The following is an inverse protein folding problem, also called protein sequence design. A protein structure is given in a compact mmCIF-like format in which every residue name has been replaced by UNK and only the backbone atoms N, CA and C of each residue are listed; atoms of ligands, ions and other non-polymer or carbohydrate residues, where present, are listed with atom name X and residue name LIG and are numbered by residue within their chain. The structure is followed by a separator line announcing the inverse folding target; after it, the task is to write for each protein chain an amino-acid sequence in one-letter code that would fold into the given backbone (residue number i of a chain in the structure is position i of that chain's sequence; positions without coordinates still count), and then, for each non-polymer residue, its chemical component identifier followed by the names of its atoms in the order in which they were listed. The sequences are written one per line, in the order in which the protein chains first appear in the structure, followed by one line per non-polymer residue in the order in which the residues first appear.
data_IF_042776069431
#
_entry.id   IF_042776069431
#
_cell.length_a   1.000
_cell.length_b   1.000
_cell.length_c   1.000
_cell.angle_alpha   90.00
_cell.angle_beta   90.00
_cell.angle_gamma   90.00
#
_symmetry.space_group_name_H-M   'P 1'
#
loop_
_entity.id
_entity.type
_entity.pdbx_description
1 polymer ?
#
# COMPACT_ATOMS: atom_id res chain seq x y z
N UNK A 1 -8.66 -44.80 -22.59
CA UNK A 1 -8.43 -43.87 -22.13
C UNK A 1 -8.88 -42.32 -22.58
N UNK A 2 -8.11 -42.18 -24.19
CA UNK A 2 -8.49 -40.72 -24.82
C UNK A 2 -9.63 -40.24 -24.77
N UNK A 3 -10.78 -41.10 -24.67
CA UNK A 3 -12.08 -40.53 -24.56
C UNK A 3 -12.93 -39.79 -23.48
N UNK A 4 -11.82 -40.17 -22.01
CA UNK A 4 -12.19 -39.86 -20.89
C UNK A 4 -11.66 -38.11 -20.36
N UNK A 5 -10.41 -38.15 -20.88
CA UNK A 5 -9.91 -36.97 -20.78
C UNK A 5 -10.00 -35.92 -21.55
N UNK A 6 -10.98 -36.28 -22.83
CA UNK A 6 -12.17 -35.15 -23.91
C UNK A 6 -13.14 -34.73 -22.72
N UNK A 7 -13.86 -35.74 -22.11
CA UNK A 7 -14.98 -35.53 -21.62
C UNK A 7 -14.79 -34.54 -20.61
N UNK A 8 -13.80 -34.90 -19.58
CA UNK A 8 -13.28 -34.09 -18.52
C UNK A 8 -13.35 -32.29 -18.64
N UNK A 9 -12.65 -32.68 -19.81
CA UNK A 9 -11.98 -30.61 -20.54
C UNK A 9 -13.35 -30.08 -20.66
N UNK A 10 -14.18 -31.25 -21.21
CA UNK A 10 -15.79 -30.48 -21.91
C UNK A 10 -16.46 -29.76 -20.61
N UNK A 11 -16.26 -30.96 -20.06
CA UNK A 11 -17.14 -30.58 -18.21
C UNK A 11 -16.37 -29.91 -17.48
N UNK A 12 -15.44 -29.37 -17.80
CA UNK A 12 -14.27 -27.99 -17.00
C UNK A 12 -14.72 -27.00 -17.79
N UNK A 13 -14.59 -26.53 -19.17
CA UNK A 13 -15.34 -25.82 -19.86
C UNK A 13 -16.24 -25.07 -19.63
N UNK A 14 -17.39 -26.37 -19.85
CA UNK A 14 -18.79 -25.92 -19.17
C UNK A 14 -19.35 -25.46 -17.56
N UNK A 15 -18.67 -25.65 -17.23
CA UNK A 15 -18.81 -25.23 -15.75
C UNK A 15 -17.87 -23.30 -15.57
N UNK A 16 -16.63 -23.44 -16.82
CA UNK A 16 -15.89 -21.95 -16.26
C UNK A 16 -17.16 -21.12 -17.52
N UNK A 17 -17.88 -21.63 -18.02
CA UNK A 17 -18.56 -20.51 -18.57
C UNK A 17 -20.15 -20.39 -17.93
N UNK A 18 -20.42 -21.52 -17.07
CA UNK A 18 -21.54 -21.34 -16.68
C UNK A 18 -21.12 -20.61 -15.17
N UNK A 19 -20.36 -20.83 -14.68
CA UNK A 19 -19.56 -20.12 -13.80
C UNK A 19 -19.83 -18.20 -14.14
N UNK A 20 -19.11 -18.23 -15.36
CA UNK A 20 -19.24 -16.63 -16.00
C UNK A 20 -20.46 -16.49 -16.08
N UNK A 21 -21.22 -17.18 -16.20
CA UNK A 21 -22.74 -16.58 -16.64
C UNK A 21 -23.48 -16.57 -15.63
N UNK A 22 -23.65 -17.45 -14.54
CA UNK A 22 -23.98 -17.01 -13.12
C UNK A 22 -23.42 -15.87 -12.13
N UNK A 23 -22.22 -15.67 -12.63
CA UNK A 23 -21.47 -14.22 -12.12
C UNK A 23 -22.07 -12.89 -12.87
N UNK A 24 -22.31 -12.69 -13.72
CA UNK A 24 -23.34 -12.08 -14.64
C UNK A 24 -24.36 -11.97 -13.99
N UNK A 25 -25.57 -12.90 -13.49
CA UNK A 25 -27.04 -13.29 -12.96
C UNK A 25 -27.20 -12.20 -11.87
N UNK A 26 -27.62 -10.47 -12.37
CA UNK A 26 -28.71 -10.13 -11.23
C UNK A 26 -29.60 -9.98 -10.95
N UNK A 27 -30.08 -10.64 -9.83
CA UNK A 27 -31.93 -10.73 -9.26
C UNK A 27 -32.18 -9.79 -9.38
N UNK A 28 -31.82 -8.62 -9.49
CA UNK A 28 -32.90 -7.17 -9.29
C UNK A 28 -33.08 -6.41 -10.38
N UNK A 29 -33.05 -6.65 -11.64
CA UNK A 29 -33.63 -6.15 -12.32
C UNK A 29 -33.51 -4.69 -13.35
N UNK A 30 -32.32 -4.13 -12.30
CA UNK A 30 -31.77 -2.49 -12.75
C UNK A 30 -30.87 -2.68 -13.67
N UNK A 31 -30.88 -2.95 -14.93
CA UNK A 31 -29.89 -2.48 -15.69
C UNK A 31 -29.57 -1.37 -15.39
N UNK A 32 -28.69 -0.90 -15.01
CA UNK A 32 -28.30 0.40 -14.94
C UNK A 32 -27.71 1.32 -16.23
N UNK A 33 -29.05 1.85 -16.54
CA UNK A 33 -28.40 3.02 -17.80
C UNK A 33 -27.03 3.61 -17.54
N UNK A 34 -26.11 3.51 -18.40
CA UNK A 34 -24.39 4.05 -18.09
C UNK A 34 -24.85 4.96 -18.82
N UNK A 35 -25.03 6.43 -18.15
CA UNK A 35 -25.17 7.83 -18.90
C UNK A 35 -23.70 8.19 -19.41
N UNK A 36 -23.29 8.21 -20.86
CA UNK A 36 -21.51 8.56 -20.84
C UNK A 36 -21.05 9.40 -19.73
N UNK A 37 -22.17 10.55 -19.15
CA UNK A 37 -21.51 10.99 -18.25
C UNK A 37 -20.85 10.28 -17.23
N UNK A 38 -21.90 8.92 -16.11
CA UNK A 38 -21.32 8.37 -15.25
C UNK A 38 -19.68 7.19 -16.11
N UNK A 39 -19.62 6.92 -17.02
CA UNK A 39 -18.54 6.32 -17.50
C UNK A 39 -17.54 7.70 -17.85
N UNK A 40 -17.47 8.80 -18.20
CA UNK A 40 -16.46 9.80 -18.09
C UNK A 40 -16.15 9.62 -16.67
N UNK A 41 -16.92 9.72 -15.65
CA UNK A 41 -16.38 10.74 -14.19
C UNK A 41 -15.81 9.04 -13.79
N UNK A 42 -15.99 8.52 -14.09
CA UNK A 42 -15.24 6.95 -13.61
C UNK A 42 -13.58 6.63 -14.13
N UNK A 43 -13.33 8.09 -15.83
CA UNK A 43 -12.44 8.08 -16.43
C UNK A 43 -11.36 9.15 -16.02
N UNK A 44 -11.44 9.72 -14.95
CA UNK A 44 -10.79 11.29 -14.36
C UNK A 44 -10.78 11.15 -12.79
N UNK A 45 -9.51 10.86 -12.32
CA UNK A 45 -9.30 10.85 -10.84
C UNK A 45 -9.45 11.76 -9.96
N UNK A 46 -8.91 13.04 -10.13
CA UNK A 46 -9.11 14.48 -10.25
C UNK A 46 -9.20 15.16 -11.33
N UNK A 47 -10.86 16.21 -11.20
CA UNK A 47 -11.13 17.27 -11.65
C UNK A 47 -10.97 18.46 -11.55
N UNK A 48 -10.08 19.23 -11.57
CA UNK A 48 -10.16 20.79 -10.90
C UNK A 48 -11.68 20.97 -10.80
N UNK A 49 -11.34 21.52 -9.33
CA UNK A 49 -12.96 22.40 -9.32
C UNK A 49 -14.62 21.51 -9.11
N UNK A 50 -14.44 20.53 -9.51
CA UNK A 50 -14.93 19.23 -9.11
C UNK A 50 -14.48 18.63 -7.58
N UNK A 51 -15.21 18.69 -6.74
CA UNK A 51 -15.29 17.84 -5.16
C UNK A 51 -16.25 17.38 -4.52
N UNK A 52 -16.14 16.51 -4.06
CA UNK A 52 -17.00 15.80 -2.60
C UNK A 52 -17.02 16.52 -1.63
N UNK A 53 -17.78 16.97 -1.07
CA UNK A 53 -18.14 17.29 0.37
C UNK A 53 -18.67 15.91 1.54
N UNK A 54 -17.60 15.32 2.53
CA UNK A 54 -18.07 14.40 2.96
C UNK A 54 -18.12 15.10 4.12
N UNK A 55 -20.03 14.66 5.10
CA UNK A 55 -20.82 15.04 6.20
C UNK A 55 -20.86 14.09 6.73
N UNK A 56 -20.93 13.98 8.49
CA UNK A 56 -20.86 13.34 9.24
C UNK A 56 -22.87 13.03 9.83
N UNK A 57 -23.24 12.09 10.29
CA UNK A 57 -24.65 11.97 10.33
C UNK A 57 -25.58 13.20 11.15
N UNK A 58 -24.72 14.20 11.67
CA UNK A 58 -25.01 15.16 12.30
C UNK A 58 -25.21 16.41 11.13
N UNK A 59 -24.46 16.28 9.94
CA UNK A 59 -24.63 17.08 8.58
C UNK A 59 -23.18 18.25 9.22
N UNK A 60 -22.13 17.80 10.10
CA UNK A 60 -21.27 18.61 10.21
C UNK A 60 -20.28 18.15 9.58
N UNK A 61 -18.85 19.16 8.62
CA UNK A 61 -17.69 18.46 7.95
C UNK A 61 -17.22 17.64 8.34
N UNK A 62 -16.66 16.97 7.69
CA UNK A 62 -15.74 15.72 8.05
C UNK A 62 -14.49 16.05 6.96
N UNK A 63 -14.63 16.48 5.71
CA UNK A 63 -14.10 16.32 4.16
C UNK A 63 -14.11 16.59 3.13
N UNK A 64 -13.49 17.26 2.55
CA UNK A 64 -13.65 17.94 1.25
C UNK A 64 -12.77 17.32 0.61
N UNK A 65 -12.80 16.40 -0.63
CA UNK A 65 -11.67 16.02 -1.78
C UNK A 65 -12.51 15.89 -3.41
N UNK A 66 -11.53 16.35 -3.94
CA UNK A 66 -11.38 16.20 -5.49
C UNK A 66 -11.84 14.58 -6.44
N UNK A 67 -11.04 13.79 -5.37
CA UNK A 67 -11.22 12.57 -5.99
C UNK A 67 -12.59 12.04 -5.71
N UNK A 68 -13.04 10.91 -6.95
CA UNK A 68 -14.50 10.56 -6.36
C UNK A 68 -14.68 9.50 -5.44
N UNK A 69 -15.69 10.17 -4.43
CA UNK A 69 -15.61 9.44 -3.22
C UNK A 69 -16.89 8.25 -3.44
N UNK A 70 -16.66 6.58 -2.91
CA UNK A 70 -17.51 5.96 -2.92
C UNK A 70 -18.40 5.23 -1.44
N UNK A 71 -19.05 4.93 -1.69
CA UNK A 71 -19.54 3.97 -0.65
C UNK A 71 -18.49 3.52 -0.16
N UNK A 72 -18.16 3.24 1.44
CA UNK A 72 -17.39 2.38 2.03
C UNK A 72 -15.80 3.09 2.19
N UNK A 73 -15.46 4.31 1.23
CA UNK A 73 -14.64 4.88 1.55
C UNK A 73 -14.73 5.47 3.11
N UNK A 74 -12.79 5.68 3.64
CA UNK A 74 -12.96 5.62 5.19
C UNK A 74 -12.05 6.93 5.19
N UNK A 75 -12.40 7.57 6.14
CA UNK A 75 -11.65 8.89 6.25
C UNK A 75 -10.91 8.59 8.20
N UNK A 76 -9.59 8.53 7.99
CA UNK A 76 -9.16 8.48 9.73
C UNK A 76 -8.78 10.84 10.02
N UNK A 77 -9.26 11.45 10.59
CA UNK A 77 -8.38 12.45 10.96
C UNK A 77 -7.59 12.56 11.82
N UNK A 78 -6.70 13.51 12.18
CA UNK A 78 -5.43 13.91 12.86
C UNK A 78 -5.82 13.55 14.46
N UNK A 79 -6.97 13.85 14.66
CA UNK A 79 -7.26 13.56 16.24
C UNK A 79 -7.77 12.55 15.89
N UNK A 80 -7.62 11.30 15.22
CA UNK A 80 -7.87 9.76 15.48
C UNK A 80 -9.24 9.43 15.18
N UNK A 81 -10.35 10.69 14.93
CA UNK A 81 -11.87 10.14 14.52
C UNK A 81 -12.01 9.70 13.33
N UNK A 82 -12.44 8.25 13.45
CA UNK A 82 -12.79 7.42 12.01
C UNK A 82 -13.71 6.99 11.55
N UNK A 83 -14.25 7.65 10.17
CA UNK A 83 -15.59 7.26 9.52
C UNK A 83 -15.50 6.69 8.49
N UNK A 84 -16.42 6.54 8.30
CA UNK A 84 -16.67 5.42 6.52
C UNK A 84 -18.04 6.11 6.33
N UNK A 85 -17.73 6.28 4.89
CA UNK A 85 -19.09 6.79 4.35
C UNK A 85 -19.85 5.45 3.88
N UNK A 86 -20.90 6.11 3.84
CA UNK A 86 -22.03 5.20 3.74
C UNK A 86 -23.32 5.30 2.35
N UNK A 87 -23.16 6.22 2.13
CA UNK A 87 -23.83 6.73 1.37
C UNK A 87 -23.55 8.36 0.28
N UNK A 88 -23.44 8.62 -0.97
CA UNK A 88 -22.94 9.51 -1.88
C UNK A 88 -23.68 9.66 -2.64
N UNK A 89 -24.31 11.17 -3.03
CA UNK A 89 -25.21 11.86 -3.65
C UNK A 89 -24.68 12.87 -4.77
N UNK A 90 -24.80 12.92 -5.87
CA UNK A 90 -23.48 13.62 -6.67
C UNK A 90 -22.56 14.24 -5.90
N UNK A 91 -22.39 15.44 -5.58
CA UNK A 91 -21.35 15.79 -4.77
C UNK A 91 -21.34 16.12 -3.45
N UNK A 92 -21.80 15.65 -2.41
CA UNK A 92 -22.23 15.68 -1.35
C UNK A 92 -22.15 13.75 -0.68
N UNK A 93 -21.27 13.69 0.19
CA UNK A 93 -21.50 11.66 0.67
C UNK A 93 -21.83 12.23 2.02
N UNK A 94 -22.32 11.15 2.95
CA UNK A 94 -22.82 10.89 4.36
C UNK A 94 -21.62 10.07 4.52
N UNK A 95 -21.04 10.08 5.82
CA UNK A 95 -20.22 8.93 6.87
C UNK A 95 -20.57 8.99 7.86
N UNK A 96 -20.57 7.57 8.32
CA UNK A 96 -20.92 7.24 10.10
C UNK A 96 -19.81 7.12 10.65
N UNK A 97 -19.59 7.93 11.88
CA UNK A 97 -18.58 7.43 13.26
C UNK A 97 -18.31 6.10 13.31
N UNK A 98 -17.24 5.66 12.80
CA UNK A 98 -17.05 3.97 13.64
C UNK A 98 -16.19 4.41 14.83
N UNK A 99 -15.96 5.51 15.35
CA UNK A 99 -15.21 5.81 16.94
C UNK A 99 -13.63 6.21 16.63
N UNK A 100 -12.93 6.02 17.20
CA UNK A 100 -11.59 6.54 17.30
C UNK A 100 -10.32 5.11 17.17
N UNK A 101 -9.51 5.49 16.02
CA UNK A 101 -8.65 4.56 15.59
C UNK A 101 -7.88 4.15 16.58
N UNK A 102 -7.24 3.05 16.95
CA UNK A 102 -6.64 2.92 17.97
C UNK A 102 -4.90 2.68 17.92
N UNK A 103 -4.97 2.72 17.00
CA UNK A 103 -3.61 2.25 16.55
C UNK A 103 -2.90 4.18 16.03
N UNK A 104 -3.61 4.46 15.44
CA UNK A 104 -3.30 6.01 15.41
C UNK A 104 -2.68 6.65 16.68
N UNK A 105 -3.98 6.63 18.12
CA UNK A 105 -3.83 7.10 19.06
C UNK A 105 -2.88 6.55 20.04
N UNK A 106 -2.41 5.00 19.58
CA UNK A 106 -0.98 4.22 20.14
C UNK A 106 0.06 5.37 19.61
N UNK A 107 0.27 5.49 18.63
CA UNK A 107 1.39 5.94 17.96
C UNK A 107 1.36 7.67 18.25
N UNK A 108 -0.01 8.57 18.48
CA UNK A 108 0.45 9.38 19.16
C UNK A 108 0.64 9.37 20.40
N UNK A 109 0.55 8.50 21.42
CA UNK A 109 1.22 8.33 22.78
C UNK A 109 2.66 8.10 22.96
N UNK A 110 3.01 7.07 21.55
CA UNK A 110 4.24 6.60 21.72
C UNK A 110 5.14 8.07 21.28
N UNK A 111 4.71 8.62 20.07
CA UNK A 111 5.46 9.64 19.53
C UNK A 111 6.18 10.86 20.73
N UNK A 112 4.72 11.25 21.25
CA UNK A 112 4.98 12.23 22.73
C UNK A 112 5.78 11.70 23.62
N UNK A 113 6.16 10.77 23.97
CA UNK A 113 7.26 10.16 24.89
C UNK A 113 8.64 10.13 24.31
N UNK A 114 8.78 10.10 22.76
CA UNK A 114 9.40 9.89 22.23
C UNK A 114 10.92 10.60 22.89
N UNK A 115 11.58 10.51 23.42
CA UNK A 115 13.11 10.79 22.83
C UNK A 115 14.31 10.39 22.17
N UNK A 116 14.20 11.63 21.16
CA UNK A 116 15.60 11.04 20.24
C UNK A 116 16.70 10.32 20.77
N UNK A 117 16.73 8.93 20.82
CA UNK A 117 18.11 8.08 21.40
C UNK A 117 19.82 9.75 20.66
N UNK A 118 20.14 10.03 22.02
CA UNK A 118 21.55 10.89 21.67
C UNK A 118 22.28 9.74 20.64
N UNK A 119 22.93 10.26 19.30
CA UNK A 119 23.39 9.82 18.57
C UNK A 119 24.87 9.32 19.22
N UNK A 120 24.57 8.40 19.61
CA UNK A 120 26.67 8.39 20.37
C UNK A 120 27.49 6.97 19.22
N UNK A 121 26.71 6.61 17.80
CA UNK A 121 27.32 6.07 17.37
C UNK A 121 27.37 6.42 15.76
N UNK A 122 29.03 5.61 15.48
CA UNK A 122 29.07 6.05 13.97
C UNK A 122 27.34 5.52 12.80
N UNK A 123 27.36 6.31 11.87
CA UNK A 123 26.32 5.98 10.76
C UNK A 123 27.05 4.28 10.52
N UNK A 124 26.15 3.79 10.61
CA UNK A 124 26.41 2.39 9.85
C UNK A 124 26.65 2.83 8.76
N UNK A 125 27.19 2.54 7.97
CA UNK A 125 27.49 2.68 6.45
C UNK A 125 26.81 1.28 5.91
N UNK A 126 25.63 1.13 6.16
CA UNK A 126 24.64 0.08 5.65
C UNK A 126 24.13 0.79 4.19
N UNK A 127 25.17 0.49 3.21
CA UNK A 127 24.93 0.33 1.63
C UNK A 127 22.78 0.35 1.68
N UNK A 128 21.98 0.79 1.26
CA UNK A 128 21.25 0.60 0.49
C UNK A 128 19.83 0.83 0.50
N UNK A 129 19.70 1.47 2.00
CA UNK A 129 18.20 2.15 2.12
C UNK A 129 17.92 3.80 1.57
N UNK A 130 17.38 3.09 0.60
CA UNK A 130 17.21 3.98 -0.70
C UNK A 130 15.62 4.92 -0.12
N UNK A 131 14.96 5.37 -0.69
CA UNK A 131 13.58 6.33 -0.79
C UNK A 131 13.19 6.79 -2.11
N UNK A 132 12.47 5.96 -2.67
CA UNK A 132 12.11 6.52 -4.39
C UNK A 132 10.70 7.24 -4.27
N UNK A 133 10.47 8.66 -5.00
CA UNK A 133 9.64 9.10 -5.19
C UNK A 133 9.24 10.06 -6.88
N UNK A 134 8.20 9.63 -6.92
CA UNK A 134 7.52 9.59 -8.28
C UNK A 134 6.14 10.64 -8.40
N UNK A 135 5.61 10.39 -9.34
CA UNK A 135 4.71 11.00 -9.59
C UNK A 135 3.37 10.69 -10.37
N UNK A 136 2.01 9.97 -10.22
CA UNK A 136 1.29 9.47 -11.23
C UNK A 136 0.42 10.84 -11.81
N UNK A 137 0.65 11.45 -10.89
CA UNK A 137 -0.03 13.00 -12.30
C UNK A 137 0.20 13.85 -12.06
N UNK A 138 1.97 13.74 -12.85
CA UNK A 138 3.03 14.73 -12.77
C UNK A 138 2.81 16.18 -14.00
N UNK A 139 1.24 16.16 -14.50
CA UNK A 139 1.03 17.38 -14.88
C UNK A 139 0.21 18.22 -13.55
N UNK A 140 0.01 17.78 -12.49
CA UNK A 140 -0.58 18.65 -11.61
C UNK A 140 0.81 19.80 -11.21
N UNK A 141 -0.35 21.35 -11.16
CA UNK A 141 0.48 22.29 -11.32
C UNK A 141 -0.59 23.67 -10.31
N UNK A 142 -0.36 24.05 -9.53
CA UNK A 142 -0.62 25.08 -8.70
C UNK A 142 -0.81 26.54 -9.65
N UNK A 143 -2.43 26.88 -9.66
CA UNK A 143 -2.63 28.19 -10.68
C UNK A 143 -1.90 29.47 -9.82
N UNK A 144 -1.77 29.85 -8.74
CA UNK A 144 -1.25 30.67 -8.41
C UNK A 144 0.37 31.66 -8.63
N UNK A 145 0.77 29.75 -8.95
CA UNK A 145 2.52 30.01 -9.28
C UNK A 145 2.68 30.11 -10.76
N UNK A 146 2.22 29.04 -11.18
CA UNK A 146 1.94 28.94 -12.48
C UNK A 146 1.28 29.08 -13.55
N UNK A 147 0.27 29.99 -12.95
CA UNK A 147 -1.34 30.10 -13.94
C UNK A 147 -2.38 29.17 -14.47
N UNK A 148 -1.78 28.34 -14.15
CA UNK A 148 -2.68 26.49 -14.32
C UNK A 148 -2.60 26.05 -13.67
N UNK A 149 -3.80 25.00 -13.41
CA UNK A 149 -3.82 23.70 -12.71
C UNK A 149 -2.86 22.62 -12.92
N UNK A 150 -3.35 22.87 -14.66
CA UNK A 150 -1.83 21.76 -15.60
C UNK A 150 -1.14 22.10 -16.63
N UNK A 151 0.02 21.08 -16.37
CA UNK A 151 0.84 22.12 -17.57
C UNK A 151 1.64 20.93 -17.67
N UNK A 152 2.31 20.73 -19.07
CA UNK A 152 2.94 19.26 -19.44
C UNK A 152 3.98 18.97 -17.85
N UNK A 153 4.72 20.30 -17.81
CA UNK A 153 5.74 19.64 -16.49
C UNK A 153 5.53 20.63 -15.33
N UNK A 154 4.37 19.67 -14.37
CA UNK A 154 2.99 20.65 -13.71
C UNK A 154 4.24 21.07 -12.38
N UNK A 155 3.89 21.98 -11.51
CA UNK A 155 4.61 22.45 -10.38
C UNK A 155 5.03 21.32 -9.24
N UNK A 156 4.36 20.33 -9.54
CA UNK A 156 4.22 18.97 -8.20
C UNK A 156 5.44 17.81 -8.66
N UNK A 157 6.05 18.27 -9.37
CA UNK A 157 7.45 17.51 -9.79
C UNK A 157 8.85 18.86 -9.12
N UNK A 158 8.25 19.97 -8.81
CA UNK A 158 9.29 20.57 -7.78
C UNK A 158 8.91 20.61 -6.15
N UNK A 159 7.94 20.34 -6.41
CA UNK A 159 7.20 20.03 -4.91
C UNK A 159 7.68 18.33 -4.65
N UNK A 160 7.55 17.56 -5.48
CA UNK A 160 8.47 16.15 -5.60
C UNK A 160 9.95 16.00 -5.25
N UNK A 161 10.56 17.19 -5.93
CA UNK A 161 11.90 17.88 -6.01
C UNK A 161 12.43 17.91 -4.36
N UNK A 162 11.63 18.95 -3.64
CA UNK A 162 11.92 19.80 -2.86
C UNK A 162 11.65 18.62 -1.84
N UNK A 163 10.96 17.65 -1.93
CA UNK A 163 10.46 16.45 -0.92
C UNK A 163 11.84 15.75 -0.92
N UNK A 164 12.39 15.69 -1.97
CA UNK A 164 13.56 14.06 -2.16
C UNK A 164 15.09 15.14 -1.75
N UNK A 165 15.39 16.79 -1.88
CA UNK A 165 16.20 17.21 -2.00
C UNK A 165 16.18 17.61 0.46
N UNK A 166 15.05 17.57 0.87
CA UNK A 166 14.97 17.28 2.11
C UNK A 166 15.14 16.51 2.88
N UNK A 167 14.93 15.22 1.87
CA UNK A 167 15.34 13.92 2.42
C UNK A 167 16.77 13.72 2.58
N UNK A 168 17.27 14.04 1.48
CA UNK A 168 19.04 14.03 1.39
C UNK A 168 19.54 14.86 2.18
N UNK A 169 19.14 15.91 2.43
CA UNK A 169 19.71 16.81 3.51
C UNK A 169 19.28 16.30 5.16
N UNK A 170 18.85 15.69 5.34
CA UNK A 170 18.53 14.68 6.39
C UNK A 170 19.36 13.05 6.46
N UNK A 171 20.10 12.90 5.45
CA UNK A 171 21.13 11.96 5.16
C UNK A 171 20.46 10.48 4.88
N UNK A 172 19.33 10.80 4.18
CA UNK A 172 18.49 9.84 3.61
C UNK A 172 18.85 9.44 2.22
N UNK A 173 19.14 8.50 1.72
CA UNK A 173 19.13 8.17 -0.22
C UNK A 173 18.28 8.26 -0.69
N UNK A 174 17.85 9.48 -1.35
CA UNK A 174 16.48 9.32 -2.37
C UNK A 174 16.70 9.81 -3.61
N UNK A 175 16.11 9.18 -4.32
CA UNK A 175 15.59 8.63 -6.17
C UNK A 175 14.66 10.03 -6.67
N UNK A 176 14.64 10.47 -7.10
CA UNK A 176 13.22 11.61 -7.56
C UNK A 176 12.97 10.92 -9.37
N UNK A 177 12.28 10.60 -9.49
CA UNK A 177 11.68 10.63 -11.17
C UNK A 177 10.41 11.61 -11.58
N UNK A 178 11.40 12.26 -12.56
CA UNK A 178 10.34 13.42 -12.76
C UNK A 178 9.41 13.08 -14.13
N UNK A 179 9.29 11.56 -14.45
CA UNK A 179 8.56 11.33 -15.79
C UNK A 179 6.67 11.88 -15.57
N UNK A 180 6.46 12.44 -16.16
CA UNK A 180 5.11 13.19 -15.94
C UNK A 180 3.81 12.41 -16.13
N UNK A 181 4.22 11.57 -16.74
CA UNK A 181 3.03 10.45 -16.95
C UNK A 181 1.67 11.24 -17.72
N UNK A 182 1.45 12.02 -18.75
CA UNK A 182 0.73 12.55 -19.43
C UNK A 182 0.12 12.19 -20.13
N UNK A 183 -1.82 12.00 -20.72
CA UNK A 183 -2.07 12.97 -20.37
C UNK A 183 -2.75 13.03 -18.90
N UNK A 184 -3.23 13.87 -18.42
CA UNK A 184 -3.62 13.78 -17.08
C UNK A 184 -4.96 12.84 -16.69
N UNK A 185 -5.21 11.62 -16.56
CA UNK A 185 -6.46 10.53 -16.71
C UNK A 185 -6.53 9.66 -15.89
N UNK A 186 -7.14 8.92 -15.94
CA UNK A 186 -7.31 7.38 -15.07
C UNK A 186 -6.49 6.27 -15.60
N UNK A 187 -5.49 6.40 -16.44
CA UNK A 187 -4.79 5.40 -17.57
C UNK A 187 -3.19 6.11 -16.98
N UNK A 188 -3.05 7.26 -16.43
CA UNK A 188 -1.54 8.04 -15.47
C UNK A 188 -1.04 7.15 -14.91
N UNK A 189 -1.84 5.97 -13.80
CA UNK A 189 -1.60 5.33 -13.00
C UNK A 189 -0.50 3.56 -14.07
N UNK A 190 -1.65 3.50 -14.99
CA UNK A 190 -1.03 2.78 -15.88
C UNK A 190 0.24 2.35 -16.55
N UNK A 191 0.71 3.96 -16.89
CA UNK A 191 1.92 4.27 -17.76
C UNK A 191 3.06 4.33 -16.00
N UNK A 192 2.41 5.11 -14.80
CA UNK A 192 3.15 5.16 -13.94
C UNK A 192 3.39 4.32 -12.72
N UNK A 193 2.86 2.88 -13.51
CA UNK A 193 3.49 1.88 -12.63
C UNK A 193 4.55 1.35 -13.32
N UNK A 194 4.92 1.99 -14.91
CA UNK A 194 5.95 1.40 -15.50
C UNK A 194 7.20 1.72 -14.79
N UNK A 195 7.02 2.96 -13.95
CA UNK A 195 8.17 4.06 -13.54
C UNK A 195 8.38 3.50 -12.50
N UNK A 196 7.20 3.05 -11.17
CA UNK A 196 6.89 2.94 -10.22
C UNK A 196 8.15 1.29 -9.79
N UNK A 197 8.00 0.01 -10.94
CA UNK A 197 8.46 -0.88 -11.19
C UNK A 197 9.95 -0.36 -11.57
N UNK A 198 10.01 0.20 -12.11
CA UNK A 198 11.91 0.29 -12.16
C UNK A 198 12.32 0.86 -11.49
N UNK A 199 11.84 1.77 -10.67
CA UNK A 199 12.23 2.48 -9.35
C UNK A 199 12.62 1.35 -8.43
N UNK A 200 11.66 0.33 -8.33
CA UNK A 200 11.97 -1.01 -7.19
C UNK A 200 13.17 -1.67 -7.30
N UNK A 201 13.75 -1.82 -8.87
CA UNK A 201 14.76 -1.95 -9.28
C UNK A 201 15.99 -1.94 -7.89
N UNK A 202 16.23 -0.22 -7.57
CA UNK A 202 17.09 0.41 -7.30
C UNK A 202 17.06 -0.10 -5.37
N UNK A 203 15.99 -0.99 -5.28
CA UNK A 203 15.85 -1.68 -4.17
C UNK A 203 14.95 -0.64 -3.01
N UNK A 204 14.40 0.37 -3.36
CA UNK A 204 13.79 1.54 -2.21
C UNK A 204 13.24 0.59 -1.12
N UNK A 205 13.48 1.27 0.22
CA UNK A 205 12.52 1.08 1.45
C UNK A 205 11.34 1.31 1.19
N UNK A 206 11.16 2.66 0.50
CA UNK A 206 9.79 3.40 0.99
C UNK A 206 9.04 3.76 -0.76
N UNK A 207 7.94 3.75 -1.44
CA UNK A 207 7.94 4.37 -2.26
C UNK A 207 6.75 5.47 -1.92
N UNK A 208 6.97 6.56 -2.61
CA UNK A 208 6.08 8.02 -2.34
C UNK A 208 5.52 8.62 -3.85
N UNK A 209 4.24 8.68 -4.08
CA UNK A 209 3.33 9.10 -4.91
C UNK A 209 3.38 10.78 -4.59
N UNK A 210 3.47 11.40 -5.14
CA UNK A 210 3.38 13.14 -4.72
C UNK A 210 2.00 13.16 -6.07
N UNK A 211 1.29 14.25 -5.20
CA UNK A 211 0.04 14.62 -5.99
C UNK A 211 -0.29 16.07 -5.35
N UNK A 212 -0.88 16.57 -5.36
CA UNK A 212 -1.87 17.82 -4.68
C UNK A 212 -3.92 17.44 -4.95
N UNK A 213 -4.42 18.03 -4.00
CA UNK A 213 -5.49 17.90 -3.92
C UNK A 213 -5.77 19.02 -5.30
N UNK A 214 -7.63 18.51 -5.40
CA UNK A 214 -8.64 19.67 -6.82
C UNK A 214 -9.24 20.55 -5.93
N UNK A 215 -9.57 20.46 -4.43
CA UNK A 215 -10.78 21.37 -4.09
C UNK A 215 -10.23 23.08 -4.49
N UNK A 216 -11.22 23.63 -4.99
CA UNK A 216 -10.98 25.05 -5.32
C UNK A 216 -10.60 25.91 -3.93
N UNK A 217 -10.98 25.65 -2.64
CA UNK A 217 -10.56 26.13 -1.35
C UNK A 217 -9.25 26.01 -0.61
N UNK A 218 -8.73 26.99 -0.72
CA UNK A 218 -7.16 26.94 -0.39
C UNK A 218 -6.91 27.31 0.89
N UNK A 219 -7.95 27.71 1.34
CA UNK A 219 -8.13 27.83 3.04
C UNK A 219 -8.23 26.20 3.81
N UNK A 220 -9.05 25.31 3.10
CA UNK A 220 -9.19 23.98 3.64
C UNK A 220 -7.76 23.32 3.75
N UNK A 221 -6.71 23.69 3.15
CA UNK A 221 -5.50 23.26 3.75
C UNK A 221 -4.58 24.33 3.86
N UNK A 222 -5.21 25.21 4.44
CA UNK A 222 -3.84 26.34 5.28
C UNK A 222 -4.30 26.59 6.82
N UNK A 223 -5.93 26.52 7.17
CA UNK A 223 -6.15 26.94 8.71
C UNK A 223 -5.69 26.37 9.31
N UNK A 224 -5.34 24.97 9.84
CA UNK A 224 -4.59 24.44 10.46
C UNK A 224 -3.09 23.62 10.19
N UNK A 225 -2.36 24.40 9.14
CA UNK A 225 -1.15 24.33 9.10
C UNK A 225 -0.19 24.70 10.37
N UNK A 226 1.04 24.25 9.94
CA UNK A 226 1.80 23.91 11.45
C UNK A 226 2.23 25.65 11.49
N UNK A 227 2.41 26.61 10.39
CA UNK A 227 2.87 28.09 10.18
C UNK A 227 2.48 28.46 8.84
N UNK A 228 2.30 29.89 9.36
CA UNK A 228 2.15 30.90 8.01
C UNK A 228 2.52 29.96 6.56
N UNK A 229 2.01 30.63 5.07
CA UNK A 229 3.37 29.95 4.22
C UNK A 229 3.06 28.34 3.71
N UNK A 230 2.46 27.62 4.65
CA UNK A 230 2.56 25.89 4.53
C UNK A 230 1.37 25.70 4.20
N UNK A 231 1.33 24.48 3.15
CA UNK A 231 -0.03 23.36 3.10
C UNK A 231 -0.01 22.46 3.60
N UNK A 232 -1.49 21.76 4.29
CA UNK A 232 -1.46 20.45 5.35
C UNK A 232 -1.14 19.93 3.74
N UNK A 233 -1.13 18.04 4.40
CA UNK A 233 -0.68 17.14 3.12
C UNK A 233 -1.83 16.10 3.90
N UNK A 234 -2.77 15.39 2.84
CA UNK A 234 -3.50 14.01 2.83
C UNK A 234 -2.67 13.03 2.49
N UNK A 235 -2.85 12.12 3.77
CA UNK A 235 -2.02 10.91 3.07
C UNK A 235 -3.23 9.78 2.72
N UNK A 236 -3.36 9.18 1.03
CA UNK A 236 -4.19 7.70 0.54
C UNK A 236 -3.61 7.00 0.73
N UNK A 237 -4.54 6.27 1.08
CA UNK A 237 -4.56 4.67 0.79
C UNK A 237 -5.52 3.59 0.05
N UNK A 238 -5.06 3.36 -1.03
CA UNK A 238 -5.94 2.61 -1.97
C UNK A 238 -7.11 1.26 -0.87
N UNK A 239 -7.99 1.87 -0.76
CA UNK A 239 -8.99 0.43 -0.23
C UNK A 239 -8.88 -1.26 -1.00
N UNK A 240 -8.64 -0.97 -2.29
CA UNK A 240 -8.15 -2.45 -3.12
C UNK A 240 -6.92 -3.17 -2.95
N UNK A 241 -5.90 -2.39 -2.12
CA UNK A 241 -4.30 -2.71 -2.22
C UNK A 241 -4.36 -3.85 -1.72
N UNK A 242 -4.03 -4.50 -1.60
CA UNK A 242 -3.71 -6.21 -0.60
C UNK A 242 -2.85 -6.06 0.19
N UNK A 243 -1.77 -4.69 0.05
CA UNK A 243 -0.82 -4.71 1.14
C UNK A 243 -1.18 -2.99 1.77
N UNK A 244 -2.78 -3.01 2.50
CA UNK A 244 -3.49 -1.65 2.72
C UNK A 244 -3.12 -1.54 3.98
N UNK A 245 -2.93 -2.85 4.20
CA UNK A 245 -3.10 -2.89 6.27
C UNK A 245 -1.41 -2.20 6.46
N UNK A 246 0.10 -3.02 6.16
CA UNK A 246 1.05 -2.47 6.23
C UNK A 246 1.24 -1.16 5.79
N UNK A 247 1.03 -0.53 4.39
CA UNK A 247 0.94 0.61 3.89
C UNK A 247 -0.03 2.00 4.60
N UNK A 248 -1.02 1.42 5.65
CA UNK A 248 -1.93 1.79 6.55
C UNK A 248 -0.93 2.56 8.06
N UNK A 249 -0.12 0.96 8.21
CA UNK A 249 0.50 1.61 9.53
C UNK A 249 1.46 2.24 9.30
N UNK A 250 2.43 2.35 8.27
CA UNK A 250 2.93 3.40 7.74
C UNK A 250 2.43 4.82 7.80
N UNK A 251 1.40 5.00 7.29
CA UNK A 251 0.43 6.07 7.13
C UNK A 251 0.65 6.81 8.53
N UNK A 252 0.12 5.78 9.43
CA UNK A 252 -0.34 6.46 11.25
C UNK A 252 1.10 6.66 11.89
N UNK A 253 2.13 5.78 11.57
CA UNK A 253 3.38 6.48 11.66
C UNK A 253 3.53 7.59 11.41
N UNK A 254 3.76 8.13 10.36
CA UNK A 254 3.79 9.16 9.45
C UNK A 254 3.07 10.14 9.91
N UNK A 255 2.00 10.36 10.21
CA UNK A 255 1.11 11.24 10.51
C UNK A 255 1.22 11.81 12.03
N UNK A 256 1.06 10.26 13.02
CA UNK A 256 1.68 10.87 14.18
C UNK A 256 2.83 11.40 14.34
N UNK A 257 4.32 10.99 14.02
CA UNK A 257 5.54 11.29 14.47
C UNK A 257 5.52 12.89 13.31
N UNK A 258 4.77 13.12 12.39
CA UNK A 258 4.93 14.47 11.38
C UNK A 258 4.25 15.36 12.25
N UNK A 259 2.58 15.22 13.22
CA UNK A 259 1.93 15.99 13.64
C UNK A 259 2.32 15.96 15.08
N UNK A 260 2.73 15.38 15.84
CA UNK A 260 3.97 15.81 16.88
C UNK A 260 4.50 16.22 17.10
N UNK A 261 5.71 16.90 15.77
CA UNK A 261 6.44 17.83 15.38
C UNK A 261 6.36 19.19 14.95
N UNK A 262 4.81 19.05 13.96
CA UNK A 262 4.33 20.06 13.41
C UNK A 262 2.96 19.96 13.36
N UNK A 263 2.58 20.36 14.42
CA UNK A 263 0.53 20.36 14.74
C UNK A 263 -0.05 20.79 13.59
N UNK A 264 -1.30 19.90 13.28
CA UNK A 264 -1.90 20.03 11.84
C UNK A 264 -1.15 19.93 10.38
N UNK A 265 0.12 19.52 10.47
CA UNK A 265 0.96 19.20 9.66
C UNK A 265 -0.30 18.10 8.27
N UNK A 266 -0.04 16.80 9.15
CA UNK A 266 -1.36 16.25 8.04
C UNK A 266 -2.43 15.90 8.62
N UNK A 267 -3.49 16.64 7.73
CA UNK A 267 -4.45 16.47 8.14
C UNK A 267 -6.22 15.00 8.32
N UNK A 268 -5.33 14.70 7.45
CA UNK A 268 -6.19 13.13 7.69
C UNK A 268 -5.71 11.69 6.89
N UNK A 269 -5.63 10.78 7.03
CA UNK A 269 -5.71 9.66 5.89
C UNK A 269 -6.91 9.36 5.37
N UNK A 270 -6.99 9.04 4.24
CA UNK A 270 -7.86 9.45 3.32
C UNK A 270 -8.12 7.64 2.60
N UNK A 271 -9.03 6.78 2.91
CA UNK A 271 -8.69 5.21 2.09
C UNK A 271 -9.58 5.40 1.42
N UNK A 272 -9.75 5.22 0.09
CA UNK A 272 -10.23 6.04 -1.45
C UNK A 272 -10.37 4.04 -2.20
N UNK A 273 -11.40 3.99 -2.73
CA UNK A 273 -11.70 3.57 -3.51
C UNK A 273 -10.02 3.49 -4.92
N UNK A 274 -9.47 2.11 -4.74
CA UNK A 274 -8.62 2.11 -5.73
C UNK A 274 -7.41 1.21 -5.00
N UNK A 275 -6.20 1.48 -5.91
CA UNK A 275 -4.90 0.55 -5.81
C UNK A 275 -3.76 1.72 -5.34
N UNK A 276 -3.77 2.39 -6.49
CA UNK A 276 -2.52 3.60 -6.95
C UNK A 276 -1.10 3.45 -6.65
N UNK A 277 -0.62 2.23 -7.20
CA UNK A 277 0.42 1.29 -6.83
C UNK A 277 0.91 0.57 -5.73
N UNK A 278 0.01 0.77 -5.05
CA UNK A 278 0.41 0.62 -3.28
C UNK A 278 0.85 -0.50 -3.25
N UNK A 279 0.06 -1.61 -4.25
CA UNK A 279 0.74 -3.29 -4.29
C UNK A 279 2.09 -3.59 -4.71
N UNK A 280 2.59 -2.78 -5.01
CA UNK A 280 3.76 -2.56 -5.18
C UNK A 280 5.11 -2.92 -4.09
N UNK A 281 4.91 -2.36 -2.51
CA UNK A 281 5.87 -2.14 -2.00
C UNK A 281 5.07 -2.02 -0.48
N UNK A 282 5.24 -2.79 0.81
CA UNK A 282 4.96 -2.20 1.82
C UNK A 282 4.72 -1.58 2.55
N UNK A 283 5.58 -0.28 1.71
CA UNK A 283 5.81 0.82 2.78
C UNK A 283 5.55 1.95 1.33
N UNK A 284 4.57 1.69 0.66
CA UNK A 284 4.38 2.83 -0.76
C UNK A 284 2.51 3.74 -0.16
N UNK A 285 3.14 5.12 0.04
CA UNK A 285 1.92 6.19 0.25
C UNK A 285 2.06 7.31 -0.93
N UNK A 286 0.26 7.11 -1.15
CA UNK A 286 0.44 8.87 -1.88
C UNK A 286 -0.04 9.85 -0.60
N UNK A 287 0.95 11.27 -1.52
CA UNK A 287 0.99 12.30 -0.49
C UNK A 287 -0.34 13.35 -1.70
N UNK A 288 -1.21 13.84 -1.17
CA UNK A 288 -1.59 15.05 -1.49
C UNK A 288 -1.28 16.29 -0.90
N UNK A 289 -0.52 17.40 -1.57
CA UNK A 289 -0.01 18.32 -1.00
C UNK A 289 -0.67 19.60 -1.01
N UNK A 290 -1.55 20.00 -0.50
CA UNK A 290 -2.14 21.53 -0.61
C UNK A 290 -3.13 20.90 -1.56
N UNK A 291 -3.69 22.09 -2.04
CA UNK A 291 -4.90 21.97 -3.39
C UNK A 291 -4.27 22.82 -4.62
N UNK A 292 -4.75 22.42 -5.91
CA UNK A 292 -4.19 23.91 -6.72
C UNK A 292 -4.29 24.75 -6.74
N UNK A 293 -5.15 25.18 -5.67
CA UNK A 293 -5.00 27.12 -5.13
C UNK A 293 -4.56 27.25 -4.29
N UNK A 294 -3.43 26.74 -3.63
CA UNK A 294 -2.28 26.74 -2.91
C UNK A 294 -1.16 27.56 -3.38
N UNK A 295 -0.47 28.34 -3.21
CA UNK A 295 0.90 28.52 -3.58
C UNK A 295 2.06 27.31 -3.91
N UNK A 296 2.80 27.20 -5.03
CA UNK A 296 3.71 25.78 -5.06
C UNK A 296 4.91 25.50 -4.08
N UNK A 297 5.31 27.17 -3.63
CA UNK A 297 6.21 27.42 -2.34
C UNK A 297 5.41 27.11 -0.98
N UNK A 298 3.81 27.12 -0.82
CA UNK A 298 3.04 26.42 0.30
C UNK A 298 3.43 25.07 0.76
N UNK A 299 3.39 24.40 -0.87
CA UNK A 299 3.31 23.14 -0.95
C UNK A 299 4.88 22.30 -0.47
N UNK A 300 5.72 22.68 -0.89
CA UNK A 300 7.34 22.58 -0.79
C UNK A 300 7.51 22.86 1.00
N UNK A 301 6.67 24.09 0.90
CA UNK A 301 7.33 24.13 2.67
C UNK A 301 6.55 23.39 3.64
N UNK A 302 4.92 22.34 2.73
CA UNK A 302 4.73 21.40 3.86
C UNK A 302 4.82 19.84 3.54
N UNK A 303 5.72 19.71 2.25
CA UNK A 303 6.05 18.46 2.02
C UNK A 303 8.13 18.10 2.83
N UNK A 304 8.42 19.60 2.70
CA UNK A 304 9.37 19.66 3.20
C UNK A 304 9.62 18.93 4.91
N UNK A 305 8.30 19.87 5.45
CA UNK A 305 8.22 19.39 7.06
C UNK A 305 7.94 17.72 7.32
N UNK A 306 7.66 17.14 6.37
CA UNK A 306 7.14 16.05 6.16
C UNK A 306 8.23 14.88 6.24
N UNK A 307 9.09 15.48 5.37
CA UNK A 307 10.53 14.85 4.65
C UNK A 307 11.47 14.45 6.29
N UNK A 308 11.14 15.80 6.92
CA UNK A 308 11.73 15.61 8.33
C UNK A 308 11.09 14.12 9.44
N UNK A 309 9.93 13.81 9.24
CA UNK A 309 9.36 12.70 9.77
C UNK A 309 9.87 11.64 8.87
N UNK A 310 10.24 11.09 8.20
CA UNK A 310 10.39 10.24 7.33
C UNK A 310 11.71 9.22 7.67
N UNK A 311 12.64 10.17 7.92
CA UNK A 311 14.11 9.05 8.77
C UNK A 311 13.28 7.89 10.08
N UNK A 312 13.20 8.53 10.69
CA UNK A 312 12.22 8.16 12.14
C UNK A 312 11.45 7.19 11.70
N UNK A 313 10.75 7.39 11.31
CA UNK A 313 9.26 6.94 10.91
C UNK A 313 9.62 5.28 10.48
N UNK A 314 10.66 5.32 9.28
CA UNK A 314 11.24 4.24 8.45
C UNK A 314 12.65 3.15 9.42
N UNK A 315 12.86 4.16 10.52
CA UNK A 315 14.18 3.48 10.70
C UNK A 315 15.40 3.90 10.44
N UNK A 316 15.87 4.88 9.39
CA UNK A 316 17.02 4.98 8.72
C UNK A 316 17.45 6.42 9.21
N UNK A 317 18.82 6.86 9.30
CA UNK A 317 19.59 7.61 9.79
C UNK A 317 19.79 7.51 11.74
N UNK A 318 20.25 8.96 11.93
CA UNK A 318 19.79 9.25 13.43
C UNK A 318 18.80 9.28 13.46
N UNK A 319 18.78 7.96 15.08
CA UNK A 319 17.71 7.78 15.62
C UNK A 319 17.00 6.59 15.03
N UNK A 320 17.29 6.18 14.16
CA UNK A 320 16.60 4.41 13.44
C UNK A 320 16.39 3.45 15.03
N UNK A 321 16.66 3.47 16.43
CA UNK A 321 16.68 2.79 17.63
C UNK A 321 14.80 2.31 17.50
N UNK A 322 14.16 2.69 17.66
CA UNK A 322 13.21 2.28 18.40
C UNK A 322 11.55 2.32 17.49
N UNK A 323 11.40 3.07 16.06
CA UNK A 323 9.71 2.19 15.85
C UNK A 323 9.31 1.56 15.67
N UNK A 324 10.35 0.30 15.71
CA UNK A 324 9.88 -1.18 15.10
C UNK A 324 9.07 -1.88 16.72
N UNK A 325 9.53 -1.53 17.52
CA UNK A 325 8.66 -2.17 19.01
C UNK A 325 7.45 -2.13 19.42
N UNK A 326 6.66 -1.05 18.53
CA UNK A 326 5.25 -0.38 18.62
C UNK A 326 4.16 -0.90 17.28
N UNK A 327 4.60 -2.40 16.75
CA UNK A 327 3.86 -3.14 16.14
C UNK A 327 2.91 -3.24 16.13
N UNK A 328 1.28 -3.70 16.39
CA UNK A 328 0.50 -4.21 16.87
C UNK A 328 1.07 -5.46 16.46
N UNK A 329 1.00 -6.76 17.52
CA UNK A 329 1.25 -8.21 16.92
C UNK A 329 0.17 -8.44 15.83
N UNK A 330 1.03 -9.22 15.38
CA UNK A 330 0.47 -9.67 14.21
C UNK A 330 -0.66 -10.19 14.21
N UNK A 331 -2.02 -10.18 14.12
CA UNK A 331 -3.25 -10.90 15.33
C UNK A 331 -3.35 -12.11 14.40
N UNK A 332 -4.00 -13.36 15.22
CA UNK A 332 -4.14 -14.36 15.13
C UNK A 332 -4.40 -14.99 13.95
N UNK A 333 -4.96 -14.27 12.72
CA UNK A 333 -5.59 -14.31 11.49
C UNK A 333 -4.29 -14.74 10.57
N UNK A 334 -3.15 -14.06 10.52
CA UNK A 334 -1.60 -15.07 10.44
C UNK A 334 -1.65 -16.65 10.30
N UNK A 335 -1.24 -17.25 11.18
CA UNK A 335 -1.56 -18.66 11.52
C UNK A 335 -2.77 -19.62 10.85
N UNK A 336 -4.25 -18.46 11.13
CA UNK A 336 -5.35 -19.03 10.51
C UNK A 336 -5.05 -19.49 8.89
N UNK A 337 -4.70 -18.07 8.14
CA UNK A 337 -4.19 -18.38 7.08
C UNK A 337 -3.22 -19.73 6.69
N UNK A 338 -2.18 -19.50 6.95
CA UNK A 338 -1.13 -21.01 6.83
C UNK A 338 -2.01 -22.22 7.18
N UNK A 339 -3.10 -22.45 7.97
CA UNK A 339 -3.02 -23.57 8.55
C UNK A 339 -4.63 -24.09 7.46
N UNK A 340 -4.90 -22.78 6.92
CA UNK A 340 -6.12 -22.80 5.53
C UNK A 340 -5.19 -23.36 4.38
N UNK A 341 -4.21 -22.82 4.28
CA UNK A 341 -3.40 -22.79 3.27
C UNK A 341 -2.69 -24.44 2.93
N UNK A 342 -2.47 -24.80 4.18
CA UNK A 342 -1.90 -26.26 4.89
C UNK A 342 -2.90 -27.17 4.40
N UNK A 343 -4.44 -26.98 5.09
CA UNK A 343 -5.32 -27.72 5.11
C UNK A 343 -5.94 -27.79 3.65
N UNK A 344 -6.35 -26.70 2.91
CA UNK A 344 -6.59 -27.09 1.39
C UNK A 344 -5.52 -27.82 0.24
N UNK A 345 -4.36 -27.96 1.01
CA UNK A 345 -3.25 -28.56 -0.22
C UNK A 345 -2.78 -30.01 0.30
N UNK A 346 -2.90 -30.14 1.66
CA UNK A 346 -3.27 -31.73 2.08
C UNK A 346 -4.36 -31.74 1.64
N UNK A 347 -5.30 -31.49 1.13
CA UNK A 347 -6.92 -31.93 0.59
C UNK A 347 -6.52 -32.19 -1.16
N UNK A 348 -5.84 -31.52 -1.16
CA UNK A 348 -6.10 -31.31 -2.58
C UNK A 348 -4.94 -32.45 -3.12
N UNK A 349 -3.72 -32.60 -2.17
CA UNK A 349 -3.11 -33.79 -2.49
C UNK A 349 -3.71 -35.33 -2.44
N UNK A 350 -4.36 -35.23 -1.01
CA UNK A 350 -5.38 -36.53 -1.29
C UNK A 350 -6.58 -36.79 -1.81
N UNK A 351 -6.75 -35.36 -2.49
CA UNK A 351 -7.68 -36.10 -3.82
C UNK A 351 -6.96 -36.36 -4.87
N UNK A 352 -5.57 -35.70 -5.69
CA UNK A 352 -4.68 -36.17 -6.62
C UNK A 352 -4.54 -37.38 -6.47
N UNK A 353 -4.10 -38.13 -5.34
CA UNK A 353 -3.75 -39.24 -4.72
C UNK A 353 -5.04 -40.72 -5.33
N UNK A 354 -6.26 -40.20 -4.19
CA UNK A 354 -7.04 -41.11 -4.87
C UNK A 354 -7.79 -41.22 -6.08
N UNK A 355 -7.54 -39.76 -7.04
CA UNK A 355 -7.96 -40.02 -8.21
C UNK A 355 -7.00 -40.37 -9.64
N UNK A 356 -5.58 -40.12 -8.71
CA UNK A 356 -4.27 -40.92 -9.62
C UNK A 356 -4.47 -42.13 -9.36
N UNK A 357 -4.44 -42.94 -8.23
CA UNK A 357 -4.76 -44.90 -7.97
C UNK A 357 -5.54 -45.13 -8.25
N UNK A 358 -6.67 -44.72 -8.79
CA UNK A 358 -8.16 -45.02 -9.28
C UNK A 358 -9.29 -45.83 -8.38
N UNK A 359 -8.91 -44.99 -6.78
CA UNK A 359 -9.90 -45.66 -6.27
C UNK A 359 -9.21 -44.86 -4.57
N UNK A 360 -10.01 -45.10 -3.46
CA UNK A 360 -9.98 -44.76 -2.25
C UNK A 360 -8.81 -45.88 -1.65
N UNK A 361 -9.05 -47.17 -1.83
CA UNK A 361 -8.41 -48.65 -1.56
C UNK A 361 -7.08 -48.88 -1.89
N UNK A 362 -6.55 -48.05 -3.58
CA UNK A 362 -5.63 -48.41 -3.60
C UNK A 362 -4.67 -46.95 -3.63
N UNK A 363 -5.57 -45.82 -3.01
CA UNK A 363 -4.84 -44.84 -2.76
C UNK A 363 -4.40 -44.92 -1.07
N UNK A 364 -4.36 -45.84 -0.81
CA UNK A 364 -4.19 -46.15 1.11
C UNK A 364 -3.43 -47.51 0.57
N UNK A 365 -2.88 -47.90 -0.20
CA UNK A 365 -1.78 -48.82 -0.82
C UNK A 365 -0.33 -48.24 -0.77
N UNK A 366 -0.79 -47.04 -1.83
CA UNK A 366 0.46 -46.01 -2.69
C UNK A 366 0.86 -45.12 -1.09
N UNK A 367 0.41 -44.81 -0.65
CA UNK A 367 0.57 -44.19 0.59
C UNK A 367 1.34 -44.63 1.77
N UNK A 368 0.61 -46.21 1.94
CA UNK A 368 1.26 -46.85 2.77
C UNK A 368 3.06 -47.32 2.27
N UNK A 369 3.27 -47.52 1.38
CA UNK A 369 4.22 -48.01 0.29
C UNK A 369 5.57 -46.88 0.21
N UNK A 370 4.59 -45.92 -0.35
CA UNK A 370 5.56 -44.41 -0.17
C UNK A 370 6.30 -44.07 1.38
N UNK A 371 5.59 -44.24 2.39
CA UNK A 371 6.33 -43.97 4.14
C UNK A 371 6.67 -45.09 4.34
N UNK A 372 6.83 -46.43 3.91
CA UNK A 372 7.61 -47.52 3.89
C UNK A 372 9.00 -47.42 3.26
N UNK A 373 8.84 -47.40 1.77
CA UNK A 373 10.03 -46.81 1.16
C UNK A 373 11.30 -46.07 1.64
N UNK A 374 10.59 -44.98 2.08
CA UNK A 374 11.19 -43.60 2.42
C UNK A 374 11.68 -42.97 3.72
N UNK A 375 11.20 -44.17 4.52
CA UNK A 375 11.63 -44.17 6.00
C UNK A 375 12.71 -45.16 5.89
N UNK A 376 12.62 -46.13 5.27
CA UNK A 376 13.90 -46.84 5.45
C UNK A 376 15.26 -46.47 4.53
N UNK A 377 15.24 -45.34 4.05
CA UNK A 377 16.26 -44.58 3.69
C UNK A 377 16.91 -43.49 4.75
N UNK A 378 16.11 -42.97 5.23
CA UNK A 378 16.75 -42.49 6.28
C UNK A 378 17.46 -42.79 7.66
N UNK A 379 17.31 -44.44 7.40
CA UNK A 379 17.85 -45.39 8.35
C UNK A 379 18.96 -46.41 8.34
N UNK A 380 19.30 -45.90 7.20
CA UNK A 380 21.30 -46.84 6.59
C UNK A 380 22.35 -46.08 6.97
N UNK A 381 22.60 -46.28 8.15
CA UNK A 381 23.65 -46.07 8.67
C UNK A 381 25.21 -46.79 8.02
N UNK A 382 25.81 -45.94 7.76
CA UNK A 382 26.99 -46.20 6.44
C UNK A 382 28.35 -47.01 7.29
N UNK A 383 27.86 -47.84 7.63
CA UNK A 383 29.37 -48.90 8.32
C UNK A 383 30.54 -48.55 7.57
N UNK A 384 31.21 -47.19 8.04
CA UNK A 384 32.74 -47.80 7.66
C UNK A 384 33.73 -48.49 8.47
N UNK A 385 34.09 -49.38 7.43
CA UNK A 385 35.01 -50.92 7.39
C UNK A 385 36.37 -49.92 8.25
N UNK A 386 36.66 -50.16 9.24
CA UNK A 386 37.74 -49.41 9.31
C UNK A 386 38.64 -51.03 10.54
N UNK A 387 39.44 -51.99 9.61
CA UNK A 387 40.35 -52.91 10.19
C UNK A 387 41.68 -52.22 9.49
N UNK A 388 42.43 -51.54 10.61
CA UNK A 388 43.91 -51.55 11.00
C UNK A 388 44.37 -52.88 11.01
N UNK A 389 45.76 -53.07 9.63
CA UNK A 389 46.63 -54.07 9.80
C UNK A 389 47.60 -53.40 10.67
N UNK A 390 48.15 -53.49 11.57
CA UNK A 390 49.97 -52.79 11.95
C UNK A 390 50.84 -53.69 11.00
N UNK A 391 52.14 -53.22 10.71
CA UNK A 391 53.26 -53.33 10.77
C UNK A 391 53.89 -54.83 10.98
N UNK A 392 54.44 -55.29 9.76
CA UNK A 392 55.64 -55.97 9.97
C UNK A 392 56.91 -55.70 9.30
N UNK A 393 57.98 -55.40 9.84
CA UNK A 393 59.13 -54.85 9.38
C UNK A 393 60.12 -55.85 9.08
N UNK A 394 61.23 -55.23 8.27
CA UNK A 394 62.01 -55.80 7.67
C UNK A 394 62.56 -56.57 5.92
N UNK A 395 63.48 -55.79 5.69
CA UNK A 395 64.53 -55.95 4.58
C UNK A 395 64.67 -56.00 3.27
N UNK A 396 65.73 -54.90 2.89
CA UNK A 396 66.57 -54.82 1.53
C UNK A 396 65.39 -54.27 0.35
#
# INVERSE_FOLDING_TARGET
MKNRARIAILLAGCFLVAGLLLASYNPDGTVAAWTRSALIKEMIDHEVGHYTTILDEEGNLVTKTSRSVYAGDEVITRHGKHFKVFRVDNDVAQAKLLGMDRDLLAYNKYFRNYELPAVTGTPQQDQQRRVAVYHSHGMESYVPTEGSAFQTNGGIIQVGAAFADRLRNNQVTAVHNQTTHGPHDAQAYVRSRKTAVQLLQENPIALFDVHRDGVPDAEFYRQEAPQQGTSQIRLVIGRQNPKRDANMDLARRLMSYANQQNPGLVKEIFMARGNYNQDLISTALLFEVGTHTVTRQEAENGIALLADAVPVVLGIGAGAGAADQVRPAAGAAGWRTVLIIAAVTLIGAAAFVIVSAGGLPQAKEKVREFFTKEFNLFGQKVRVDGSRRRNDEDNQ
#
